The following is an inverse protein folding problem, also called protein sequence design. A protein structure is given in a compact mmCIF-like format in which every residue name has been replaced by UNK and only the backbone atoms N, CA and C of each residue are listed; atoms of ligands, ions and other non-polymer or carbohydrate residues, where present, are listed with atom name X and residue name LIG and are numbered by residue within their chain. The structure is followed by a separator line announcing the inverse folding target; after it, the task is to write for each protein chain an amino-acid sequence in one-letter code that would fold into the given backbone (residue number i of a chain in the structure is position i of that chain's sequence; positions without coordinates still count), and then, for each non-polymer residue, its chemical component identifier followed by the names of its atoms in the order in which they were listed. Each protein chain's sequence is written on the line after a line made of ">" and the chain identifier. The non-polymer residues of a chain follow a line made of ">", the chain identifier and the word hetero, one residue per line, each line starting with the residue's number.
data_IF_239491903753
#
_entry.id   IF_239491903753
#
_cell.length_a   1.000
_cell.length_b   1.000
_cell.length_c   1.000
_cell.angle_alpha   90.00
_cell.angle_beta   90.00
_cell.angle_gamma   90.00
#
_symmetry.space_group_name_H-M   'P 1'
#
loop_
_entity.id
_entity.type
_entity.pdbx_description
1 polymer ?
#
# COMPACT_ATOMS: atom_id res chain seq x y z
N UNK A 1 -31.78 16.20 13.82
CA UNK A 1 -30.70 15.62 13.17
C UNK A 1 -29.95 14.91 14.30
N UNK A 2 -30.29 13.57 14.53
CA UNK A 2 -28.82 12.67 15.28
C UNK A 2 -27.84 12.06 14.90
N UNK A 3 -26.81 12.78 15.44
CA UNK A 3 -25.99 12.29 15.17
C UNK A 3 -25.37 10.86 15.37
N UNK A 4 -24.77 10.01 14.23
CA UNK A 4 -24.41 8.77 14.05
C UNK A 4 -23.21 8.24 14.98
N UNK A 5 -23.56 7.75 16.32
CA UNK A 5 -22.64 7.16 17.41
C UNK A 5 -21.73 5.89 16.71
N UNK A 6 -21.52 5.76 15.26
CA UNK A 6 -20.55 4.91 15.10
C UNK A 6 -19.51 5.62 14.58
N UNK A 7 -19.29 6.74 14.18
CA UNK A 7 -17.78 7.71 14.04
C UNK A 7 -17.31 8.48 15.02
N UNK A 8 -17.03 8.27 16.15
CA UNK A 8 -15.87 8.48 17.10
C UNK A 8 -14.81 7.62 17.39
N UNK A 9 -13.83 8.18 16.39
CA UNK A 9 -12.47 7.97 16.44
C UNK A 9 -12.11 8.09 17.74
N UNK A 10 -12.21 6.78 18.62
CA UNK A 10 -11.80 6.72 20.08
C UNK A 10 -10.15 6.89 19.76
N UNK A 11 -9.74 8.07 20.46
CA UNK A 11 -8.38 8.33 21.16
C UNK A 11 -8.36 7.94 22.30
N UNK A 12 -7.33 7.05 22.39
CA UNK A 12 -7.17 6.00 23.28
C UNK A 12 -5.98 7.56 24.28
N UNK A 13 -6.31 7.37 25.56
CA UNK A 13 -4.96 8.17 25.85
C UNK A 13 -3.63 7.75 26.11
N UNK A 14 -3.33 6.24 25.52
CA UNK A 14 -2.18 5.73 25.41
C UNK A 14 -1.58 5.63 24.22
N UNK A 15 -1.89 6.38 23.48
CA UNK A 15 -1.36 6.94 22.11
C UNK A 15 -0.57 5.86 21.35
N UNK A 16 -0.83 4.25 21.40
CA UNK A 16 -1.01 2.90 20.16
C UNK A 16 -2.07 2.62 19.94
N UNK A 17 -2.28 3.66 18.75
CA UNK A 17 -3.42 3.51 17.37
C UNK A 17 -3.05 2.34 17.40
N UNK A 18 -3.88 0.68 17.51
CA UNK A 18 -4.13 -0.34 17.14
C UNK A 18 -3.96 -0.23 15.38
N UNK A 19 -3.22 -0.82 15.02
CA UNK A 19 -2.91 -1.04 13.26
C UNK A 19 -4.02 -0.99 12.94
N UNK A 20 -4.68 -0.50 12.13
CA UNK A 20 -6.12 -0.29 11.54
C UNK A 20 -6.16 -1.55 11.03
N UNK A 21 -7.16 -2.33 11.34
CA UNK A 21 -7.27 -3.73 11.19
C UNK A 21 -8.15 -3.71 9.48
N UNK A 22 -8.71 -2.70 9.52
CA UNK A 22 -9.63 -2.53 8.04
C UNK A 22 -8.93 -1.75 6.91
N UNK A 23 -7.85 -0.80 6.96
CA UNK A 23 -6.63 -0.25 6.37
C UNK A 23 -5.67 -1.91 6.35
N UNK A 24 -5.52 -2.26 6.82
CA UNK A 24 -4.41 -3.30 6.57
C UNK A 24 -4.93 -4.71 5.08
N UNK A 25 -6.33 -4.82 5.97
CA UNK A 25 -7.54 -5.83 4.91
C UNK A 25 -7.60 -5.29 3.83
N UNK A 26 -7.90 -3.89 3.75
CA UNK A 26 -7.67 -3.28 2.27
C UNK A 26 -6.37 -3.27 1.80
N UNK A 27 -5.77 -2.82 2.23
CA UNK A 27 -4.21 -2.88 1.12
C UNK A 27 -4.16 -4.65 0.99
N UNK A 28 -4.04 -5.68 1.73
CA UNK A 28 -3.96 -7.23 1.53
C UNK A 28 -4.89 -7.33 0.22
N UNK A 29 -5.71 -6.90 0.14
CA UNK A 29 -6.96 -7.17 -0.63
C UNK A 29 -6.27 -6.28 -2.29
N UNK A 30 -5.75 -5.17 -2.09
CA UNK A 30 -5.32 -4.58 -3.27
C UNK A 30 -3.96 -4.89 -3.98
N UNK A 31 -3.38 -5.48 -2.73
CA UNK A 31 -1.96 -6.48 -3.35
C UNK A 31 -2.23 -7.87 -3.96
N UNK A 32 -3.62 -8.47 -3.37
CA UNK A 32 -4.11 -9.59 -4.47
C UNK A 32 -4.39 -9.26 -5.35
N UNK A 33 -5.37 -8.20 -5.41
CA UNK A 33 -5.82 -8.13 -6.78
C UNK A 33 -4.67 -7.46 -7.82
N UNK A 34 -3.66 -6.96 -7.64
CA UNK A 34 -2.76 -6.53 -8.88
C UNK A 34 -1.93 -7.84 -8.96
N UNK A 35 -1.64 -8.81 -7.68
CA UNK A 35 -0.92 -9.99 -8.21
C UNK A 35 -1.93 -10.94 -9.39
N UNK A 36 -3.30 -10.55 -9.27
CA UNK A 36 -3.91 -11.98 -9.81
C UNK A 36 -4.72 -11.03 -11.58
N UNK A 37 -3.96 -9.36 -11.41
CA UNK A 37 -4.10 -8.68 -13.08
C UNK A 37 -3.31 -9.47 -13.28
N UNK A 38 -1.94 -9.47 -12.71
CA UNK A 38 -0.84 -10.07 -13.36
C UNK A 38 -1.20 -11.07 -13.55
N UNK A 39 -1.00 -12.23 -13.53
CA UNK A 39 -1.20 -13.31 -13.64
C UNK A 39 -2.01 -13.79 -14.61
N UNK A 40 -3.06 -12.76 -14.72
CA UNK A 40 -4.17 -12.71 -16.13
C UNK A 40 -3.67 -12.02 -17.24
N UNK A 41 -2.23 -11.68 -17.23
CA UNK A 41 -1.70 -10.61 -18.25
C UNK A 41 -2.83 -9.27 -18.28
N UNK A 42 -3.47 -8.79 -17.62
CA UNK A 42 -3.97 -7.59 -17.73
C UNK A 42 -3.24 -6.18 -17.59
N UNK A 43 -2.33 -6.71 -16.05
CA UNK A 43 -1.43 -5.69 -16.10
C UNK A 43 0.08 -6.62 -16.10
N UNK A 44 0.91 -5.67 -16.72
CA UNK A 44 2.08 -6.09 -16.73
C UNK A 44 3.11 -5.88 -15.47
N UNK A 45 3.94 -7.04 -14.92
CA UNK A 45 4.84 -6.72 -13.79
C UNK A 45 5.29 -5.73 -13.82
N UNK A 46 5.96 -4.57 -14.87
CA UNK A 46 6.72 -3.55 -14.98
C UNK A 46 6.10 -2.35 -14.53
N UNK A 47 4.58 -2.20 -15.77
CA UNK A 47 3.62 -1.77 -15.30
C UNK A 47 3.30 -1.50 -13.84
N UNK A 48 3.11 -2.65 -13.52
CA UNK A 48 2.59 -2.72 -11.93
C UNK A 48 3.85 -1.64 -10.80
N UNK A 49 4.87 -2.16 -11.09
CA UNK A 49 6.12 -1.78 -9.94
C UNK A 49 6.17 0.10 -10.35
N UNK A 50 6.15 0.62 -12.05
CA UNK A 50 6.13 2.21 -12.24
C UNK A 50 5.00 2.68 -11.21
N UNK A 51 3.49 1.74 -11.09
CA UNK A 51 2.31 2.81 -10.39
C UNK A 51 3.00 3.01 -9.05
N UNK A 52 3.09 1.49 -8.64
CA UNK A 52 3.48 1.69 -7.25
C UNK A 52 4.82 2.41 -6.55
N UNK A 53 5.99 2.56 -7.45
CA UNK A 53 7.09 3.54 -7.39
C UNK A 53 6.41 4.77 -7.22
N UNK A 54 6.40 5.21 -8.37
CA UNK A 54 5.40 6.30 -8.26
C UNK A 54 4.53 6.81 -7.47
N UNK A 55 3.41 5.96 -6.98
CA UNK A 55 2.74 6.12 -5.88
C UNK A 55 3.68 6.40 -3.86
N UNK A 56 4.96 5.74 -4.68
CA UNK A 56 5.83 5.54 -3.40
C UNK A 56 6.60 7.64 -3.44
N UNK A 57 7.27 7.64 -4.64
CA UNK A 57 7.74 9.14 -4.62
C UNK A 57 6.51 10.20 -4.48
N UNK A 58 5.19 9.99 -4.99
CA UNK A 58 4.57 11.12 -4.67
C UNK A 58 4.27 11.28 -3.17
N UNK A 59 4.49 9.91 -2.59
CA UNK A 59 4.16 10.03 -0.95
C UNK A 59 5.41 10.94 -0.32
N UNK A 60 6.25 10.61 -0.94
CA UNK A 60 7.45 11.31 -0.31
C UNK A 60 7.45 12.57 -0.25
N UNK A 61 7.29 12.88 -1.48
CA UNK A 61 7.23 14.50 -1.86
C UNK A 61 6.01 15.32 -1.38
N UNK A 62 5.26 14.62 -0.92
CA UNK A 62 4.04 15.16 0.17
C UNK A 62 4.62 15.15 1.51
N UNK A 63 5.34 14.25 1.97
CA UNK A 63 5.34 14.21 3.16
C UNK A 63 5.51 14.91 3.97
N UNK A 64 5.88 16.73 3.94
CA UNK A 64 6.64 17.69 4.56
C UNK A 64 4.99 18.60 4.34
N UNK A 65 4.50 18.50 3.31
CA UNK A 65 3.34 19.39 3.20
C UNK A 65 1.81 18.69 3.89
N UNK A 66 1.32 18.06 4.26
CA UNK A 66 0.46 17.27 4.88
C UNK A 66 0.44 16.93 6.37
N UNK A 67 -0.91 17.78 6.75
CA UNK A 67 -1.29 18.06 8.31
C UNK A 67 -1.45 16.04 8.84
N UNK A 68 -0.86 15.15 8.20
CA UNK A 68 -0.36 13.62 8.66
C UNK A 68 1.31 13.74 9.75
N UNK A 69 0.92 12.93 10.75
CA UNK A 69 1.72 12.59 11.80
C UNK A 69 3.11 12.20 11.19
N UNK A 70 4.37 12.74 10.98
CA UNK A 70 5.65 11.78 10.66
C UNK A 70 5.57 10.50 10.61
N UNK A 71 4.62 10.19 11.78
CA UNK A 71 4.75 8.43 12.55
C UNK A 71 4.06 7.52 11.07
N UNK A 72 2.78 8.59 10.95
CA UNK A 72 1.46 7.90 9.93
C UNK A 72 2.28 8.08 8.46
N UNK A 73 3.12 9.16 8.16
CA UNK A 73 3.57 8.94 6.58
C UNK A 73 4.61 7.69 6.45
N UNK A 74 5.72 7.85 7.38
CA UNK A 74 6.70 6.71 7.58
C UNK A 74 5.98 5.25 7.45
N UNK A 75 4.88 5.38 8.35
CA UNK A 75 4.20 3.89 8.36
C UNK A 75 3.90 3.78 6.98
N UNK A 76 2.84 4.39 5.92
CA UNK A 76 2.53 4.76 4.73
C UNK A 76 3.37 4.24 4.00
N UNK A 77 5.01 4.94 3.60
CA UNK A 77 5.78 4.36 3.12
C UNK A 77 6.32 3.15 2.82
N UNK A 78 6.06 2.58 4.21
CA UNK A 78 6.48 1.22 4.47
C UNK A 78 5.89 0.33 3.93
N UNK A 79 4.49 1.00 3.83
CA UNK A 79 3.33 -0.17 3.23
C UNK A 79 3.56 -0.45 2.16
N UNK A 80 3.76 0.99 1.16
CA UNK A 80 3.74 0.91 -0.16
C UNK A 80 5.22 0.24 -0.63
N UNK A 81 6.23 1.04 -0.05
CA UNK A 81 7.88 -0.23 0.14
C UNK A 81 7.83 -1.79 -0.07
N UNK A 82 6.87 -2.62 0.98
CA UNK A 82 6.19 -3.72 1.14
C UNK A 82 5.29 -4.50 -0.05
N UNK A 83 4.36 -3.48 -0.86
CA UNK A 83 3.81 -3.67 -1.85
C UNK A 83 4.89 -3.94 -3.24
N UNK A 84 5.86 -3.38 -3.35
CA UNK A 84 6.83 -2.95 -4.21
C UNK A 84 7.45 -4.12 -4.09
N UNK A 85 7.67 -4.51 -3.32
CA UNK A 85 8.62 -5.72 -2.59
C UNK A 85 8.09 -7.17 -3.35
N UNK A 86 6.88 -7.12 -2.73
CA UNK A 86 5.97 -8.23 -3.53
C UNK A 86 5.48 -8.04 -4.50
N UNK A 87 5.32 -7.17 -5.41
CA UNK A 87 5.24 -7.20 -6.69
C UNK A 87 6.79 -7.48 -7.44
N UNK A 88 8.04 -7.51 -7.01
CA UNK A 88 8.85 -7.74 -7.45
C UNK A 88 9.11 -9.43 -7.92
N UNK A 89 8.04 -10.51 -7.22
CA UNK A 89 8.21 -11.91 -7.05
C UNK A 89 7.32 -12.29 -8.46
N UNK A 90 6.52 -11.56 -9.25
CA UNK A 90 5.69 -11.89 -10.05
C UNK A 90 7.12 -11.64 -11.30
N UNK A 91 7.88 -10.93 -11.45
CA UNK A 91 9.08 -10.26 -12.21
C UNK A 91 9.03 -11.92 -12.81
N UNK A 92 9.00 -12.12 -14.34
CA UNK A 92 9.65 -13.12 -14.88
C UNK A 92 11.07 -13.81 -14.65
N UNK A 93 11.72 -14.58 -14.22
CA UNK A 93 12.80 -14.93 -14.42
C UNK A 93 13.65 -14.78 -15.42
N UNK A 94 15.02 -14.09 -15.70
CA UNK A 94 15.26 -13.51 -16.26
C UNK A 94 16.48 -14.24 -17.45
N UNK A 95 16.03 -16.04 -17.14
CA UNK A 95 16.52 -16.88 -17.67
C UNK A 95 15.02 -18.09 -18.26
N UNK A 96 14.52 -17.51 -19.60
CA UNK A 96 13.70 -18.71 -20.44
C UNK A 96 14.01 -18.94 -21.73
N UNK A 97 15.83 -19.25 -21.67
CA UNK A 97 16.25 -19.66 -23.12
C UNK A 97 16.94 -21.00 -22.79
N UNK A 98 15.69 -22.10 -22.85
CA UNK A 98 16.90 -23.36 -23.03
C UNK A 98 15.83 -24.16 -24.26
N UNK A 99 16.65 -24.54 -24.93
CA UNK A 99 16.43 -25.16 -26.51
C UNK A 99 15.01 -24.98 -27.02
#
# INVERSE_FOLDING_TARGET
>A
MAEDPANTVRSDPDGRADPDAHGQAALLLVESLIHGLIQKGTLSTEDALEIATGALEVKEAIMDDVTETRATAQRSLQMIARIIASLEFDRPAANGFRD
#
